data_IF_441061059741
#
_entry.id   IF_441061059741
#
_cell.length_a   1.000
_cell.length_b   1.000
_cell.length_c   1.000
_cell.angle_alpha   90.00
_cell.angle_beta   90.00
_cell.angle_gamma   90.00
#
_symmetry.space_group_name_H-M   'P 1'
#
loop_
_entity.id
_entity.type
_entity.pdbx_description
1 polymer ?
#
# COMPACT_ATOMS: atom_id res chain seq x y z
N UNK A 1 16.37 83.13 -70.07
CA UNK A 1 15.06 84.06 -69.33
C UNK A 1 14.83 82.12 -68.97
N UNK A 2 14.60 81.78 -67.51
CA UNK A 2 14.80 82.50 -65.77
C UNK A 2 16.39 82.28 -65.36
N UNK A 3 16.89 83.52 -65.08
CA UNK A 3 18.00 83.23 -64.16
C UNK A 3 17.80 83.03 -62.77
N UNK A 4 18.12 81.70 -62.42
CA UNK A 4 18.34 81.38 -61.22
C UNK A 4 19.10 82.31 -60.31
N UNK A 5 18.55 83.26 -59.31
CA UNK A 5 18.51 84.54 -58.76
C UNK A 5 18.96 83.58 -57.52
N UNK A 6 20.60 83.28 -57.24
CA UNK A 6 20.46 82.43 -56.06
C UNK A 6 20.58 83.57 -55.15
N UNK A 7 20.50 83.50 -53.59
CA UNK A 7 19.94 84.31 -52.60
C UNK A 7 20.98 83.93 -51.50
N UNK A 8 21.89 84.52 -50.52
CA UNK A 8 22.55 84.25 -50.12
C UNK A 8 21.32 84.39 -48.44
N UNK A 9 21.24 82.76 -48.03
CA UNK A 9 20.50 82.91 -46.74
C UNK A 9 20.73 83.81 -45.28
N UNK A 10 22.00 84.15 -44.86
CA UNK A 10 22.81 84.51 -43.66
C UNK A 10 22.24 86.34 -44.15
N UNK A 11 22.69 86.81 -45.36
CA UNK A 11 21.96 88.36 -45.33
C UNK A 11 20.66 88.72 -47.03
N UNK A 12 20.38 87.85 -47.09
CA UNK A 12 19.38 87.61 -47.92
C UNK A 12 19.52 89.11 -49.08
N UNK A 13 21.11 88.69 -49.50
CA UNK A 13 21.22 89.50 -50.65
C UNK A 13 21.75 88.64 -52.00
N UNK A 14 21.14 89.29 -53.46
CA UNK A 14 21.55 87.96 -54.42
C UNK A 14 22.55 87.98 -54.79
N UNK A 15 23.13 86.56 -55.06
CA UNK A 15 24.59 85.79 -55.64
C UNK A 15 24.74 86.16 -56.85
N UNK A 16 25.71 86.84 -57.57
CA UNK A 16 26.26 86.90 -58.90
C UNK A 16 27.25 86.01 -58.89
N UNK A 17 26.79 84.72 -59.52
CA UNK A 17 27.44 84.07 -60.48
C UNK A 17 28.77 84.48 -61.11
N UNK A 18 30.02 84.54 -60.95
CA UNK A 18 30.98 84.71 -62.06
C UNK A 18 30.96 83.74 -63.12
N UNK A 19 31.42 83.81 -64.08
CA UNK A 19 31.30 82.79 -65.25
C UNK A 19 33.25 83.19 -65.24
N UNK A 20 33.72 81.92 -64.62
CA UNK A 20 35.24 82.03 -64.58
C UNK A 20 35.28 80.31 -64.17
N UNK A 21 34.40 79.38 -64.71
CA UNK A 21 35.09 78.18 -64.88
C UNK A 21 34.84 77.05 -65.72
N UNK A 22 34.84 77.86 -67.44
CA UNK A 22 35.30 77.03 -68.24
C UNK A 22 37.27 77.38 -68.62
N UNK A 23 38.01 76.43 -68.75
CA UNK A 23 39.22 76.22 -69.07
C UNK A 23 39.93 76.49 -68.20
N UNK A 24 40.59 75.48 -67.29
CA UNK A 24 42.19 75.24 -67.17
C UNK A 24 42.76 73.72 -66.78
N UNK A 25 43.52 73.83 -67.13
CA UNK A 25 44.25 72.12 -67.08
C UNK A 25 44.23 71.27 -65.92
N UNK A 26 44.02 70.25 -65.86
CA UNK A 26 44.41 69.74 -64.40
C UNK A 26 46.35 69.12 -64.62
N UNK A 27 46.53 69.18 -63.28
CA UNK A 27 48.09 68.95 -62.93
C UNK A 27 48.26 67.76 -62.43
N UNK A 28 49.18 67.09 -62.03
CA UNK A 28 49.50 65.62 -61.57
C UNK A 28 49.45 65.68 -60.25
N UNK A 29 49.41 64.57 -59.46
CA UNK A 29 49.61 63.75 -58.44
C UNK A 29 48.70 63.65 -57.05
N UNK A 30 47.85 62.98 -56.14
CA UNK A 30 49.31 61.81 -56.07
C UNK A 30 48.86 60.11 -55.98
N UNK A 31 49.53 59.50 -55.81
CA UNK A 31 49.52 58.20 -55.30
C UNK A 31 49.54 57.22 -53.83
N UNK A 32 48.38 56.97 -52.93
CA UNK A 32 48.72 55.71 -52.19
C UNK A 32 48.11 54.53 -51.94
N UNK A 33 49.18 53.36 -52.66
CA UNK A 33 48.98 52.21 -52.04
C UNK A 33 48.14 51.27 -51.86
N UNK A 34 47.51 50.69 -52.13
CA UNK A 34 46.74 49.30 -51.47
C UNK A 34 47.58 48.18 -51.69
N UNK A 35 47.60 47.86 -50.41
CA UNK A 35 48.42 45.98 -50.43
C UNK A 35 47.45 44.75 -50.36
N UNK A 36 48.20 44.16 -50.82
CA UNK A 36 47.12 42.98 -50.74
C UNK A 36 47.35 41.99 -49.20
N UNK A 37 46.08 41.02 -48.93
CA UNK A 37 46.11 40.62 -47.68
C UNK A 37 45.08 39.69 -47.60
N UNK A 38 44.38 38.46 -48.30
CA UNK A 38 44.17 37.32 -48.35
C UNK A 38 44.63 36.23 -47.65
N UNK A 39 44.66 35.45 -46.69
CA UNK A 39 43.29 34.51 -47.10
C UNK A 39 42.98 34.03 -45.55
N UNK A 40 41.01 33.47 -45.50
CA UNK A 40 40.79 32.13 -46.46
C UNK A 40 40.69 31.04 -45.75
N UNK A 41 39.74 30.43 -46.05
CA UNK A 41 38.94 29.31 -45.87
C UNK A 41 38.62 28.85 -44.02
N UNK A 42 37.56 28.16 -44.08
CA UNK A 42 36.57 27.71 -44.28
C UNK A 42 36.04 27.39 -43.25
N UNK A 43 34.00 27.09 -43.20
CA UNK A 43 33.54 25.79 -42.48
C UNK A 43 33.26 25.55 -41.10
N UNK A 44 32.70 25.02 -40.28
CA UNK A 44 31.15 24.77 -40.42
C UNK A 44 30.27 24.71 -38.91
N UNK A 45 28.81 24.76 -38.87
CA UNK A 45 28.25 23.97 -37.81
C UNK A 45 28.16 24.57 -36.49
N UNK A 46 27.24 25.23 -35.85
CA UNK A 46 26.74 25.18 -34.50
C UNK A 46 26.22 24.25 -34.00
N UNK A 47 25.63 23.91 -32.89
CA UNK A 47 24.49 25.14 -31.61
C UNK A 47 25.53 25.10 -30.21
N UNK A 48 24.60 25.13 -29.15
CA UNK A 48 23.23 25.15 -28.98
C UNK A 48 23.32 26.19 -27.79
N UNK A 49 21.57 26.54 -27.50
CA UNK A 49 21.32 26.89 -26.46
C UNK A 49 21.77 26.56 -25.21
N UNK A 50 21.02 27.61 -23.94
CA UNK A 50 19.86 27.63 -22.92
C UNK A 50 20.21 28.62 -22.10
N UNK A 51 18.55 29.63 -22.58
CA UNK A 51 17.16 29.81 -21.86
C UNK A 51 17.45 31.33 -20.54
N UNK A 52 16.43 31.71 -20.63
CA UNK A 52 15.84 31.70 -19.25
C UNK A 52 14.62 32.44 -19.40
N UNK A 53 13.75 32.32 -18.09
CA UNK A 53 12.52 32.31 -17.66
C UNK A 53 11.65 33.75 -18.49
N UNK A 54 10.27 33.90 -18.12
CA UNK A 54 9.45 32.87 -17.90
C UNK A 54 7.94 33.26 -18.48
N UNK A 55 7.11 32.55 -17.45
CA UNK A 55 5.31 32.58 -18.01
C UNK A 55 4.70 34.26 -18.78
N UNK A 56 3.89 33.86 -19.98
CA UNK A 56 2.77 33.10 -19.81
C UNK A 56 2.12 33.21 -21.40
N UNK A 57 1.22 31.98 -21.63
CA UNK A 57 0.05 31.81 -22.66
C UNK A 57 -1.10 31.70 -22.00
N UNK A 58 -1.72 32.76 -22.13
CA UNK A 58 -3.19 32.83 -21.76
C UNK A 58 -3.81 33.45 -22.51
N UNK A 59 -4.94 31.91 -23.07
CA UNK A 59 -5.97 33.13 -23.90
C UNK A 59 -7.09 32.88 -22.99
N UNK A 60 -7.90 33.95 -22.68
CA UNK A 60 -8.63 35.05 -22.75
C UNK A 60 -10.26 33.95 -22.01
N UNK A 61 -10.46 34.54 -21.01
CA UNK A 61 -11.56 34.87 -20.02
C UNK A 61 -12.45 35.91 -19.50
N UNK A 62 -12.58 36.32 -20.68
CA UNK A 62 -14.34 37.82 -20.46
C UNK A 62 -13.35 38.85 -19.78
N UNK A 63 -13.39 39.81 -20.77
CA UNK A 63 -14.61 40.74 -20.70
C UNK A 63 -13.89 42.62 -20.05
N UNK A 64 -14.08 43.15 -21.01
CA UNK A 64 -14.44 45.02 -20.66
C UNK A 64 -13.09 46.35 -20.43
N UNK A 65 -13.49 46.93 -21.00
CA UNK A 65 -12.77 48.76 -20.92
C UNK A 65 -11.19 48.91 -21.17
N UNK A 66 -11.18 49.53 -22.75
CA UNK A 66 -10.46 50.38 -22.90
C UNK A 66 -8.80 51.11 -22.31
N UNK A 67 -8.17 51.55 -23.30
CA UNK A 67 -6.99 52.01 -22.98
C UNK A 67 -7.16 53.88 -22.90
N UNK A 68 -6.13 54.87 -22.61
CA UNK A 68 -4.80 54.68 -23.26
C UNK A 68 -3.93 55.13 -22.14
N UNK A 69 -2.30 56.09 -22.09
CA UNK A 69 -1.50 55.76 -23.18
C UNK A 69 -0.29 55.73 -22.85
N UNK A 70 0.48 55.82 -24.24
CA UNK A 70 2.18 56.13 -24.26
C UNK A 70 2.88 57.55 -23.45
N UNK A 71 4.24 57.71 -23.78
CA UNK A 71 5.12 57.50 -24.82
C UNK A 71 6.61 57.42 -24.16
N UNK A 72 7.87 56.59 -25.19
CA UNK A 72 8.66 56.72 -25.44
C UNK A 72 9.90 56.51 -24.41
N UNK A 73 11.18 55.97 -24.70
CA UNK A 73 11.92 55.35 -26.14
C UNK A 73 13.28 55.60 -26.16
N UNK A 74 14.02 54.32 -26.71
CA UNK A 74 15.42 54.45 -27.57
C UNK A 74 16.79 54.72 -25.76
N UNK A 75 17.65 53.82 -26.66
CA UNK A 75 18.57 53.37 -27.89
C UNK A 75 19.31 52.16 -27.22
N UNK A 76 20.23 51.75 -28.34
CA UNK A 76 21.46 50.95 -28.73
C UNK A 76 22.26 50.30 -27.59
N UNK A 77 22.63 49.19 -27.95
CA UNK A 77 23.87 49.06 -29.19
C UNK A 77 23.83 47.39 -29.17
N UNK A 78 23.99 46.66 -30.10
CA UNK A 78 25.24 46.42 -30.81
C UNK A 78 25.34 46.14 -32.35
N UNK A 79 25.99 45.94 -33.11
CA UNK A 79 26.53 45.44 -34.22
C UNK A 79 27.76 44.04 -34.62
N UNK A 80 27.79 43.45 -35.43
CA UNK A 80 28.11 43.67 -36.78
C UNK A 80 27.59 42.65 -38.00
N UNK A 81 28.07 43.24 -38.94
CA UNK A 81 28.06 42.57 -39.75
C UNK A 81 27.00 41.45 -41.08
N UNK A 82 26.11 42.25 -41.99
CA UNK A 82 25.66 42.01 -43.04
C UNK A 82 25.60 42.94 -44.08
N UNK A 83 27.18 42.97 -45.08
CA UNK A 83 26.90 43.11 -46.24
C UNK A 83 25.98 42.76 -47.35
N UNK A 84 24.61 43.49 -47.53
CA UNK A 84 23.88 43.44 -48.49
C UNK A 84 24.15 44.48 -49.89
N UNK A 85 25.12 43.55 -50.55
CA UNK A 85 25.13 44.20 -51.80
C UNK A 85 23.62 44.50 -52.76
N UNK A 86 23.85 45.74 -52.92
CA UNK A 86 22.74 46.78 -53.29
C UNK A 86 23.05 46.58 -55.14
N UNK A 87 22.34 46.18 -55.57
CA UNK A 87 22.21 45.45 -57.04
C UNK A 87 23.14 46.12 -58.49
N UNK A 88 23.94 45.60 -58.76
CA UNK A 88 24.65 45.76 -60.25
C UNK A 88 23.90 47.17 -60.73
N UNK A 89 24.62 48.20 -60.98
CA UNK A 89 23.86 49.22 -61.48
C UNK A 89 24.61 49.38 -62.67
N UNK A 90 23.78 48.85 -63.65
CA UNK A 90 24.05 49.07 -65.40
C UNK A 90 23.93 50.39 -66.00
N UNK A 91 25.36 50.52 -66.38
CA UNK A 91 25.44 51.73 -67.08
C UNK A 91 24.96 52.11 -67.86
N UNK A 92 24.04 53.11 -67.46
CA UNK A 92 23.18 54.03 -68.62
C UNK A 92 23.36 55.37 -67.91
N UNK A 93 24.36 57.00 -68.17
CA UNK A 93 24.61 57.39 -67.46
C UNK A 93 24.20 58.79 -68.57
N UNK A 94 22.49 58.62 -67.64
CA UNK A 94 21.80 60.27 -68.24
C UNK A 94 22.00 61.62 -67.68
N UNK A 95 22.16 62.27 -68.19
CA UNK A 95 22.02 63.90 -67.44
C UNK A 95 21.48 63.94 -66.12
N UNK A 96 19.91 63.05 -66.28
CA UNK A 96 19.28 63.38 -65.15
C UNK A 96 19.68 62.63 -64.18
N UNK A 97 20.43 61.38 -64.14
CA UNK A 97 20.55 60.70 -63.11
C UNK A 97 22.25 61.11 -62.15
N UNK A 98 22.86 62.10 -63.03
CA UNK A 98 23.39 62.85 -62.67
C UNK A 98 23.70 64.09 -61.71
N UNK A 99 22.18 64.56 -62.48
CA UNK A 99 21.52 65.96 -61.37
C UNK A 99 20.82 65.52 -60.59
N UNK A 100 19.81 64.07 -60.75
CA UNK A 100 19.61 63.79 -59.22
C UNK A 100 20.67 63.23 -58.26
N UNK A 101 21.62 62.58 -58.47
CA UNK A 101 22.73 62.14 -57.68
C UNK A 101 23.49 63.34 -57.11
N UNK A 102 23.40 64.66 -58.08
CA UNK A 102 24.31 66.05 -57.78
C UNK A 102 23.18 66.88 -56.18
N UNK A 103 21.72 66.26 -56.71
CA UNK A 103 20.63 66.66 -56.02
C UNK A 103 20.59 66.34 -54.42
N UNK A 104 20.92 64.99 -54.18
CA UNK A 104 20.89 63.94 -53.06
C UNK A 104 22.09 63.76 -52.77
N UNK A 105 23.43 64.33 -53.11
CA UNK A 105 24.47 64.08 -53.06
C UNK A 105 24.66 65.84 -51.77
N UNK A 106 23.70 67.07 -52.34
CA UNK A 106 23.70 68.08 -51.81
C UNK A 106 22.98 68.25 -50.46
N UNK A 107 21.73 67.66 -50.97
CA UNK A 107 20.55 67.34 -49.52
C UNK A 107 21.33 66.17 -48.53
N UNK A 108 22.25 65.36 -48.84
CA UNK A 108 23.01 65.01 -48.13
C UNK A 108 24.09 65.77 -47.14
N UNK A 109 25.24 66.66 -48.04
CA UNK A 109 26.16 67.33 -47.10
C UNK A 109 25.10 68.21 -46.30
N UNK A 110 24.11 69.13 -46.98
CA UNK A 110 23.46 70.03 -46.25
C UNK A 110 22.85 69.74 -44.91
N UNK A 111 22.61 68.20 -44.80
CA UNK A 111 21.82 67.89 -43.52
C UNK A 111 23.00 67.72 -42.39
N UNK A 112 24.23 67.54 -42.54
CA UNK A 112 25.23 67.57 -41.12
C UNK A 112 26.16 68.92 -41.03
N UNK A 113 26.02 70.23 -41.09
CA UNK A 113 26.26 71.08 -40.94
C UNK A 113 24.86 72.74 -40.97
N UNK A 114 25.34 73.13 -39.86
CA UNK A 114 24.15 73.88 -39.58
C UNK A 114 24.32 75.61 -39.77
N UNK A 115 24.72 75.38 -41.45
CA UNK A 115 24.99 76.29 -42.13
C UNK A 115 24.57 76.09 -43.79
N UNK A 116 23.36 76.22 -44.18
CA UNK A 116 23.20 76.04 -45.51
C UNK A 116 23.75 76.77 -46.80
N UNK A 117 24.13 76.33 -47.55
CA UNK A 117 25.26 76.98 -48.78
C UNK A 117 24.28 77.29 -49.86
N UNK A 118 24.53 78.48 -51.03
CA UNK A 118 25.54 79.60 -51.17
C UNK A 118 25.44 80.42 -50.20
N UNK A 119 26.19 80.75 -49.35
CA UNK A 119 26.92 82.05 -48.57
C UNK A 119 27.44 83.52 -50.07
N UNK A 120 27.35 84.35 -49.15
CA UNK A 120 28.33 85.25 -49.95
C UNK A 120 29.30 85.66 -49.31
N UNK A 121 30.25 86.18 -50.49
CA UNK A 121 31.90 86.42 -49.53
C UNK A 121 32.27 86.96 -48.00
N UNK A 122 31.11 88.00 -47.61
CA UNK A 122 31.31 88.62 -46.56
C UNK A 122 31.07 87.95 -45.15
N UNK A 123 29.78 87.08 -45.66
CA UNK A 123 29.50 86.07 -44.35
C UNK A 123 30.32 84.89 -44.93
N UNK A 124 30.70 84.35 -45.28
CA UNK A 124 31.87 83.08 -45.11
C UNK A 124 32.86 83.59 -44.54
N UNK A 125 33.49 85.18 -44.91
CA UNK A 125 34.42 85.69 -44.29
C UNK A 125 34.18 85.69 -42.62
N UNK A 126 32.97 86.01 -42.39
CA UNK A 126 32.68 86.13 -40.72
C UNK A 126 32.21 84.51 -39.85
N UNK A 127 31.99 83.73 -40.98
CA UNK A 127 31.81 82.28 -41.02
C UNK A 127 33.37 82.32 -40.51
N UNK A 128 34.60 82.20 -41.31
CA UNK A 128 35.48 81.62 -41.20
C UNK A 128 36.49 82.49 -40.20
N UNK A 129 36.08 83.98 -39.51
CA UNK A 129 36.58 84.13 -38.24
C UNK A 129 35.94 83.91 -36.84
N UNK A 130 34.47 83.08 -37.36
CA UNK A 130 34.18 82.64 -36.09
C UNK A 130 34.81 81.22 -35.81
N UNK A 131 35.07 80.44 -36.82
CA UNK A 131 35.64 79.18 -36.91
C UNK A 131 37.36 79.29 -36.18
N UNK A 132 37.98 80.29 -36.89
CA UNK A 132 38.96 80.79 -36.15
C UNK A 132 39.14 81.13 -34.41
N UNK A 133 38.45 81.78 -34.37
CA UNK A 133 38.12 81.99 -32.91
C UNK A 133 38.16 80.65 -32.31
N UNK A 134 37.08 79.57 -32.83
CA UNK A 134 36.29 78.28 -32.32
C UNK A 134 37.95 77.67 -32.03
N UNK A 135 38.35 77.54 -33.00
CA UNK A 135 39.98 76.76 -33.38
C UNK A 135 40.93 77.04 -32.65
N UNK A 136 41.05 78.91 -32.52
CA UNK A 136 42.05 79.02 -31.53
C UNK A 136 41.77 78.24 -29.65
N UNK A 137 40.36 78.59 -29.67
CA UNK A 137 39.52 78.11 -28.27
C UNK A 137 40.09 76.47 -27.74
N UNK A 138 39.63 75.95 -29.01
CA UNK A 138 39.97 74.58 -28.88
C UNK A 138 41.83 74.11 -29.04
N UNK A 139 42.78 74.85 -29.46
CA UNK A 139 44.20 74.39 -29.70
C UNK A 139 44.68 74.66 -27.91
N UNK A 140 43.77 76.36 -27.58
CA UNK A 140 44.21 76.48 -25.95
C UNK A 140 43.70 75.39 -25.14
N UNK A 141 42.64 74.89 -25.36
CA UNK A 141 42.20 73.43 -23.87
C UNK A 141 43.25 72.58 -24.35
N UNK A 142 43.67 72.31 -25.63
CA UNK A 142 44.23 71.08 -26.40
C UNK A 142 45.65 71.10 -25.22
N UNK A 143 45.82 72.62 -25.56
CA UNK A 143 47.74 72.94 -24.85
C UNK A 143 47.08 73.35 -23.18
N UNK A 144 46.08 73.18 -22.94
CA UNK A 144 45.83 73.07 -21.62
C UNK A 144 45.96 71.50 -20.83
N UNK A 145 45.05 70.49 -21.53
CA UNK A 145 45.27 69.14 -21.32
C UNK A 145 46.30 68.33 -21.31
N UNK A 146 47.22 69.03 -22.44
CA UNK A 146 49.04 68.85 -22.64
C UNK A 146 49.74 69.25 -21.65
N UNK A 147 49.84 70.21 -21.27
CA UNK A 147 50.12 70.65 -20.04
C UNK A 147 49.62 70.47 -18.65
N UNK A 148 48.44 69.68 -18.32
CA UNK A 148 47.97 68.88 -17.49
C UNK A 148 48.98 67.58 -17.63
N UNK A 149 48.61 66.93 -18.53
CA UNK A 149 49.42 65.71 -18.98
C UNK A 149 50.46 65.66 -18.77
N UNK A 150 52.00 66.56 -18.87
CA UNK A 150 53.01 66.73 -18.74
C UNK A 150 53.51 67.15 -17.73
N UNK A 151 52.57 67.92 -16.84
CA UNK A 151 52.35 68.36 -15.26
C UNK A 151 52.11 67.00 -14.22
N UNK A 152 51.41 65.88 -15.06
CA UNK A 152 51.54 64.53 -14.06
C UNK A 152 52.29 63.70 -14.52
N UNK A 153 53.00 63.89 -15.48
CA UNK A 153 54.20 63.19 -15.92
C UNK A 153 55.35 63.43 -15.51
N UNK A 154 55.96 64.73 -15.10
CA UNK A 154 56.92 65.48 -14.40
C UNK A 154 56.65 65.03 -12.67
N UNK A 155 55.63 64.94 -12.23
CA UNK A 155 55.27 64.71 -10.78
C UNK A 155 55.66 62.97 -11.23
N UNK A 156 55.44 62.52 -11.46
CA UNK A 156 56.04 60.94 -11.76
C UNK A 156 57.62 60.70 -11.95
N UNK A 157 57.97 60.67 -11.01
CA UNK A 157 59.37 59.92 -10.38
C UNK A 157 58.48 58.29 -10.10
N UNK A 158 57.16 58.15 -9.98
CA UNK A 158 56.76 56.83 -9.70
C UNK A 158 56.93 55.69 -10.71
N UNK A 159 57.49 56.10 -12.18
CA UNK A 159 57.14 55.48 -13.42
C UNK A 159 58.26 54.11 -13.60
N UNK A 160 59.30 54.19 -12.64
CA UNK A 160 59.91 52.65 -12.50
C UNK A 160 58.48 51.70 -11.50
N UNK A 161 58.14 52.43 -10.24
CA UNK A 161 56.88 51.77 -9.20
C UNK A 161 56.19 51.40 -9.93
N UNK A 162 55.38 52.14 -11.16
CA UNK A 162 54.42 51.66 -12.62
C UNK A 162 54.64 50.56 -13.44
N UNK A 163 55.83 50.49 -13.21
CA UNK A 163 56.14 49.51 -14.13
C UNK A 163 56.60 47.86 -13.74
N UNK A 164 56.98 48.14 -12.31
CA UNK A 164 57.25 47.28 -11.08
C UNK A 164 55.68 46.46 -10.56
N UNK A 165 55.13 47.25 -10.34
CA UNK A 165 53.35 47.10 -10.09
C UNK A 165 52.56 46.09 -11.45
N UNK A 166 53.57 46.98 -12.71
CA UNK A 166 52.52 46.61 -14.19
C UNK A 166 53.17 44.79 -14.56
N UNK A 167 54.25 44.58 -14.35
CA UNK A 167 54.58 43.44 -14.01
C UNK A 167 54.18 42.33 -13.00
N UNK A 168 54.07 43.12 -11.89
CA UNK A 168 53.78 42.16 -10.36
C UNK A 168 52.12 41.54 -11.13
N UNK A 169 51.66 42.60 -11.55
CA UNK A 169 49.97 42.27 -12.27
C UNK A 169 50.27 41.36 -13.14
N UNK A 170 50.89 41.37 -13.91
CA UNK A 170 50.91 40.50 -15.43
C UNK A 170 51.21 38.84 -14.54
N UNK A 171 52.13 39.21 -13.15
CA UNK A 171 52.25 37.74 -12.56
C UNK A 171 51.35 36.95 -11.98
N UNK A 172 50.62 38.17 -11.21
CA UNK A 172 49.63 37.42 -10.68
C UNK A 172 48.10 37.05 -11.78
N UNK A 173 48.33 37.77 -12.87
CA UNK A 173 47.47 37.56 -13.91
C UNK A 173 47.76 36.05 -14.26
N UNK A 174 48.94 35.98 -14.67
CA UNK A 174 49.53 34.52 -15.02
C UNK A 174 49.60 33.46 -14.22
N UNK A 175 49.20 33.72 -13.21
CA UNK A 175 49.28 33.06 -11.89
C UNK A 175 47.63 32.40 -11.79
N UNK A 176 47.25 33.32 -12.05
CA UNK A 176 45.37 33.06 -12.00
C UNK A 176 44.67 32.12 -12.86
N UNK A 177 45.33 32.60 -14.24
CA UNK A 177 44.96 31.74 -15.26
C UNK A 177 45.44 30.60 -15.33
N UNK A 178 46.58 30.25 -14.70
CA UNK A 178 46.87 29.04 -14.35
C UNK A 178 45.70 27.81 -13.30
N UNK A 179 45.38 28.99 -12.17
CA UNK A 179 44.16 28.59 -10.67
C UNK A 179 42.85 28.17 -11.47
N UNK A 180 42.75 28.73 -12.77
CA UNK A 180 41.41 28.64 -13.45
C UNK A 180 41.25 27.82 -14.24
N UNK A 181 42.31 27.08 -15.18
CA UNK A 181 42.92 26.20 -16.06
C UNK A 181 42.50 24.63 -15.51
N UNK A 182 43.01 24.86 -14.12
CA UNK A 182 43.15 23.67 -12.86
C UNK A 182 41.93 23.81 -12.48
N UNK A 183 40.93 24.41 -12.03
CA UNK A 183 39.25 24.30 -11.42
C UNK A 183 38.37 23.97 -12.72
N UNK A 184 38.76 24.14 -13.76
CA UNK A 184 38.19 23.55 -14.88
C UNK A 184 38.15 22.02 -14.78
N UNK A 185 39.59 21.80 -15.06
CA UNK A 185 39.80 20.40 -15.27
C UNK A 185 39.35 19.63 -14.05
N UNK A 186 39.48 20.41 -13.17
CA UNK A 186 38.35 19.67 -12.06
C UNK A 186 37.31 19.21 -11.72
N UNK A 187 36.20 20.72 -12.19
CA UNK A 187 35.00 20.39 -12.65
C UNK A 187 34.81 19.41 -13.81
N UNK A 188 35.56 19.81 -14.67
CA UNK A 188 34.94 18.78 -15.83
C UNK A 188 35.21 16.98 -15.28
N UNK A 189 36.41 16.92 -14.53
CA UNK A 189 36.03 15.34 -13.71
C UNK A 189 35.18 15.28 -13.24
N UNK A 190 34.96 15.79 -11.61
CA UNK A 190 33.82 16.16 -11.28
C UNK A 190 31.54 15.95 -12.23
N UNK A 191 32.51 16.35 -13.30
CA UNK A 191 31.11 16.49 -13.81
C UNK A 191 30.88 15.20 -14.76
N UNK A 192 31.76 14.19 -14.93
CA UNK A 192 32.05 12.83 -15.49
C UNK A 192 31.53 11.78 -14.36
N UNK A 193 32.00 12.30 -13.18
CA UNK A 193 31.99 11.13 -11.73
C UNK A 193 30.38 11.30 -11.70
N UNK A 194 30.25 12.50 -11.64
CA UNK A 194 28.75 12.53 -10.64
C UNK A 194 27.71 11.90 -12.26
N UNK A 195 27.99 12.14 -13.52
CA UNK A 195 26.99 11.35 -14.52
C UNK A 195 27.22 10.01 -14.16
N UNK A 196 28.36 9.23 -13.96
CA UNK A 196 28.69 8.05 -13.82
C UNK A 196 27.72 7.50 -12.13
N UNK A 197 27.53 8.63 -11.48
CA UNK A 197 27.02 8.03 -10.50
C UNK A 197 25.47 7.88 -10.60
N UNK A 198 24.90 8.99 -11.17
CA UNK A 198 23.26 8.85 -11.82
C UNK A 198 23.20 8.04 -12.43
N UNK A 199 23.99 7.63 -13.09
CA UNK A 199 23.83 6.43 -14.33
C UNK A 199 23.45 4.93 -13.68
N UNK A 200 24.49 4.63 -12.54
CA UNK A 200 24.64 4.00 -11.43
C UNK A 200 23.67 3.63 -10.58
N UNK A 201 23.19 5.03 -9.91
CA UNK A 201 21.93 5.29 -8.92
C UNK A 201 20.76 4.49 -9.94
N UNK A 202 20.48 5.26 -11.03
CA UNK A 202 19.37 4.96 -12.12
C UNK A 202 18.89 3.05 -12.40
N UNK A 203 20.78 2.60 -12.23
CA UNK A 203 20.54 0.58 -12.45
C UNK A 203 20.08 0.35 -11.00
N UNK A 204 20.48 0.85 -10.26
CA UNK A 204 19.72 0.03 -8.95
C UNK A 204 19.12 0.82 -8.31
N UNK A 205 17.98 1.81 -9.14
CA UNK A 205 16.77 1.77 -8.90
C UNK A 205 15.74 0.64 -9.61
N UNK A 206 16.51 0.65 -10.54
CA UNK A 206 15.66 -0.58 -11.41
C UNK A 206 15.84 -1.90 -10.58
N UNK A 207 16.82 -2.24 -10.51
CA UNK A 207 17.06 -3.47 -9.65
C UNK A 207 16.10 -3.50 -8.48
N UNK A 208 16.16 -2.51 -7.10
CA UNK A 208 15.11 -2.54 -6.44
C UNK A 208 13.72 -2.27 -6.46
N UNK A 209 12.95 -1.69 -7.78
CA UNK A 209 11.94 -1.47 -8.34
C UNK A 209 11.47 -3.40 -8.81
N UNK A 210 12.14 -3.96 -9.35
CA UNK A 210 12.20 -5.52 -9.46
C UNK A 210 12.47 -6.66 -7.90
N UNK A 211 13.72 -6.16 -7.64
CA UNK A 211 13.34 -6.96 -6.02
C UNK A 211 12.00 -6.49 -5.03
N UNK A 212 11.69 -5.59 -5.30
CA UNK A 212 10.36 -5.19 -4.47
C UNK A 212 9.48 -6.24 -4.99
N UNK A 213 9.03 -6.23 -6.07
CA UNK A 213 7.93 -6.96 -6.48
C UNK A 213 8.32 -8.12 -6.60
N UNK A 214 9.34 -9.05 -6.57
CA UNK A 214 9.44 -10.50 -6.47
C UNK A 214 9.36 -10.67 -4.92
N UNK A 215 9.78 -10.09 -3.63
CA UNK A 215 9.24 -9.68 -2.47
C UNK A 215 7.93 -9.70 -2.35
N UNK A 216 7.42 -9.34 -2.86
CA UNK A 216 5.90 -9.25 -2.81
C UNK A 216 5.28 -10.14 -3.51
N UNK A 217 5.54 -10.64 -4.35
CA UNK A 217 4.91 -12.11 -4.94
C UNK A 217 5.14 -13.04 -3.71
N UNK A 218 6.41 -13.66 -3.16
CA UNK A 218 7.10 -14.64 -2.07
C UNK A 218 5.96 -13.90 -0.95
N UNK A 219 6.26 -12.72 -0.61
CA UNK A 219 4.94 -11.76 0.55
C UNK A 219 3.83 -12.95 0.98
N UNK A 220 2.85 -12.35 -0.57
CA UNK A 220 1.47 -13.40 -0.94
C UNK A 220 1.55 -14.49 -1.01
N UNK A 221 2.36 -15.61 -1.47
CA UNK A 221 2.26 -16.80 -1.41
C UNK A 221 2.53 -17.45 0.20
N UNK A 222 3.54 -16.39 0.89
CA UNK A 222 3.60 -16.90 2.12
C UNK A 222 2.40 -16.23 2.59
N UNK A 223 1.58 -15.97 2.96
CA UNK A 223 -0.13 -15.63 3.28
C UNK A 223 -1.09 -16.54 3.11
N UNK A 224 -1.15 -16.92 1.17
CA UNK A 224 -1.90 -18.12 1.28
C UNK A 224 -1.58 -19.23 1.82
N UNK A 225 -0.45 -19.70 1.72
CA UNK A 225 0.19 -20.62 2.35
C UNK A 225 -0.25 -20.73 3.95
N UNK A 226 -0.09 -19.80 4.72
CA UNK A 226 -0.65 -19.79 5.97
C UNK A 226 -2.05 -19.85 6.49
N UNK A 227 -3.08 -19.28 5.29
CA UNK A 227 -4.58 -19.16 5.14
C UNK A 227 -4.54 -20.74 4.78
N UNK A 228 -4.40 -21.53 4.24
CA UNK A 228 -4.29 -23.16 3.83
C UNK A 228 -4.00 -23.80 5.10
N UNK A 229 -2.92 -23.52 5.71
CA UNK A 229 -1.92 -24.37 7.16
C UNK A 229 -3.84 -24.30 8.09
N UNK A 230 -3.89 -23.02 8.27
CA UNK A 230 -4.74 -22.42 8.69
C UNK A 230 -6.46 -23.14 8.94
N UNK A 231 -6.80 -23.25 7.71
CA UNK A 231 -8.11 -23.61 7.21
C UNK A 231 -7.45 -25.69 6.88
N UNK A 232 -6.73 -26.23 6.85
CA UNK A 232 -6.63 -27.41 7.57
C UNK A 232 -6.40 -27.65 9.14
N UNK A 233 -5.96 -27.40 9.98
CA UNK A 233 -5.43 -27.20 11.13
C UNK A 233 -7.31 -26.97 12.10
N UNK A 234 -8.04 -25.99 11.37
CA UNK A 234 -9.43 -25.55 11.72
C UNK A 234 -10.24 -26.91 11.36
N UNK A 235 -10.15 -27.47 10.22
CA UNK A 235 -10.71 -28.27 9.99
C UNK A 235 -10.33 -30.31 10.82
N UNK A 236 -8.65 -30.03 11.26
CA UNK A 236 -8.98 -31.42 11.76
C UNK A 236 -9.17 -30.86 13.22
N UNK A 237 -9.14 -29.77 13.82
CA UNK A 237 -9.50 -29.54 15.42
C UNK A 237 -11.05 -29.62 15.04
N UNK A 238 -12.02 -29.53 14.40
CA UNK A 238 -13.60 -30.09 14.08
C UNK A 238 -13.89 -31.05 14.35
N UNK A 239 -12.55 -32.01 13.35
CA UNK A 239 -13.11 -33.41 13.36
C UNK A 239 -12.01 -33.93 14.50
N UNK A 240 -11.57 -33.95 15.31
CA UNK A 240 -11.61 -34.12 16.86
C UNK A 240 -12.36 -33.87 17.68
N UNK A 241 -12.83 -32.50 17.61
CA UNK A 241 -13.86 -32.14 18.72
C UNK A 241 -15.38 -33.22 18.24
N UNK A 242 -15.71 -33.90 16.91
CA UNK A 242 -16.75 -34.51 16.33
C UNK A 242 -16.30 -36.04 16.88
N UNK A 243 -14.95 -36.73 16.75
CA UNK A 243 -14.54 -37.40 17.36
C UNK A 243 -14.53 -37.79 19.09
N UNK A 244 -14.14 -36.68 19.60
CA UNK A 244 -13.84 -37.00 21.14
C UNK A 244 -15.83 -36.84 21.68
N UNK A 245 -16.69 -35.84 20.77
CA UNK A 245 -18.03 -35.85 21.15
C UNK A 245 -18.79 -37.52 20.78
N UNK A 246 -18.39 -38.28 19.63
CA UNK A 246 -18.45 -39.29 19.38
C UNK A 246 -17.98 -40.66 20.43
N UNK A 247 -17.06 -40.28 20.78
CA UNK A 247 -16.39 -41.46 21.78
C UNK A 247 -17.18 -41.21 23.14
N UNK A 248 -17.35 -40.24 23.65
CA UNK A 248 -18.43 -40.16 24.80
C UNK A 248 -19.56 -40.23 24.79
N UNK A 249 -20.58 -40.22 23.59
CA UNK A 249 -21.79 -40.57 23.10
C UNK A 249 -21.66 -42.37 22.64
N UNK A 250 -21.56 -43.30 23.74
CA UNK A 250 -21.73 -44.60 23.50
C UNK A 250 -23.03 -44.84 23.34
N UNK A 251 -23.57 -45.32 22.07
CA UNK A 251 -24.86 -45.94 22.03
C UNK A 251 -26.14 -46.05 23.02
N UNK A 252 -25.26 -47.10 24.32
CA UNK A 252 -25.63 -48.09 24.98
C UNK A 252 -26.06 -46.35 26.33
N UNK A 253 -25.10 -45.70 26.45
CA UNK A 253 -25.59 -44.55 27.09
C UNK A 253 -26.26 -43.64 26.75
N UNK A 254 -26.43 -43.38 25.18
CA UNK A 254 -27.45 -42.26 24.65
C UNK A 254 -28.74 -43.00 24.86
N UNK A 255 -29.01 -44.00 25.01
CA UNK A 255 -30.51 -44.86 25.02
C UNK A 255 -31.14 -45.29 26.44
N UNK A 256 -30.00 -45.45 27.58
CA UNK A 256 -30.38 -46.03 28.68
C UNK A 256 -29.57 -44.68 29.80
N UNK A 257 -30.18 -43.28 30.13
CA UNK A 257 -28.78 -42.55 30.85
C UNK A 257 -29.65 -43.17 31.72
N UNK A 258 -28.82 -43.56 32.97
CA UNK A 258 -28.70 -44.01 34.57
C UNK A 258 -28.49 -43.01 35.42
N UNK A 259 -29.07 -42.17 35.92
CA UNK A 259 -28.68 -40.66 36.95
C UNK A 259 -29.23 -41.50 38.34
N UNK A 260 -28.42 -40.76 39.50
CA UNK A 260 -28.29 -41.33 40.94
C UNK A 260 -28.32 -39.90 41.87
N UNK A 261 -28.73 -38.94 41.17
CA UNK A 261 -28.91 -38.15 42.17
C UNK A 261 -30.22 -38.10 42.94
N UNK A 262 -30.10 -37.72 44.39
CA UNK A 262 -30.54 -37.96 45.74
C UNK A 262 -31.28 -39.03 46.08
N UNK A 263 -32.08 -39.43 46.52
CA UNK A 263 -32.66 -40.73 47.42
C UNK A 263 -33.16 -41.77 46.38
N UNK A 264 -33.54 -41.25 45.18
CA UNK A 264 -33.84 -41.88 43.90
C UNK A 264 -33.27 -41.99 42.75
N UNK A 265 -33.40 -43.45 42.13
CA UNK A 265 -32.13 -43.18 40.98
C UNK A 265 -33.41 -43.48 39.94
N UNK A 266 -33.07 -42.56 38.50
CA UNK A 266 -33.81 -42.41 37.62
C UNK A 266 -33.08 -43.33 36.17
N UNK A 267 -33.69 -43.77 35.55
CA UNK A 267 -33.58 -44.49 34.01
C UNK A 267 -34.60 -43.49 33.17
N UNK A 268 -33.66 -42.92 31.88
CA UNK A 268 -34.44 -42.28 30.98
C UNK A 268 -35.67 -41.14 31.64
N UNK A 269 -35.22 -40.31 32.98
CA UNK A 269 -36.04 -39.46 33.84
C UNK A 269 -36.92 -40.12 34.13
N UNK A 270 -37.57 -41.38 34.31
CA UNK A 270 -38.12 -42.31 35.13
C UNK A 270 -37.83 -42.26 36.27
N UNK A 271 -38.26 -42.43 37.53
CA UNK A 271 -37.85 -42.76 39.12
C UNK A 271 -38.31 -43.86 39.36
N UNK A 272 -37.22 -44.99 40.18
CA UNK A 272 -37.76 -46.02 40.36
C UNK A 272 -37.24 -46.35 41.83
N UNK A 273 -38.45 -46.04 42.03
CA UNK A 273 -38.83 -46.41 43.71
C UNK A 273 -40.06 -45.63 44.45
N UNK A 274 -40.01 -45.53 45.60
CA UNK A 274 -41.31 -44.26 46.17
C UNK A 274 -40.56 -44.24 47.36
N UNK A 275 -40.75 -43.73 48.19
CA UNK A 275 -40.33 -42.78 49.24
C UNK A 275 -41.56 -42.18 49.83
N UNK A 276 -41.56 -42.18 51.23
CA UNK A 276 -42.96 -41.69 52.16
C UNK A 276 -42.83 -40.08 51.95
N UNK A 277 -41.53 -39.39 51.67
CA UNK A 277 -41.45 -38.10 51.41
C UNK A 277 -41.40 -37.46 50.24
N UNK A 278 -41.06 -38.39 49.14
CA UNK A 278 -41.85 -38.03 47.90
C UNK A 278 -42.66 -39.37 46.90
N UNK A 279 -43.70 -39.31 46.93
CA UNK A 279 -44.51 -40.24 46.51
C UNK A 279 -44.20 -40.25 45.04
N UNK A 280 -44.18 -41.45 44.35
CA UNK A 280 -43.82 -41.49 42.95
C UNK A 280 -45.24 -42.27 42.38
N UNK A 281 -45.94 -42.06 40.86
CA UNK A 281 -46.43 -42.53 40.35
C UNK A 281 -46.74 -44.33 39.85
N UNK A 282 -47.85 -44.90 40.02
CA UNK A 282 -47.19 -46.25 39.76
C UNK A 282 -46.67 -46.53 38.44
N UNK A 283 -47.86 -45.58 37.56
CA UNK A 283 -46.96 -45.27 36.05
C UNK A 283 -45.86 -45.39 35.46
N UNK A 284 -45.34 -44.18 36.76
CA UNK A 284 -43.57 -43.89 35.84
C UNK A 284 -42.78 -44.71 36.69
N UNK A 285 -43.04 -45.49 37.23
CA UNK A 285 -42.69 -46.97 38.52
C UNK A 285 -42.30 -48.14 37.45
N UNK A 286 -43.85 -48.35 36.76
CA UNK A 286 -43.79 -49.42 35.74
C UNK A 286 -43.19 -49.01 34.61
N UNK A 287 -43.15 -47.94 33.96
CA UNK A 287 -42.40 -47.27 32.96
C UNK A 287 -40.99 -47.93 33.24
N UNK A 288 -40.31 -46.94 34.42
CA UNK A 288 -38.78 -47.11 34.56
C UNK A 288 -38.40 -48.91 34.44
N UNK A 289 -39.77 -49.77 35.36
CA UNK A 289 -39.44 -51.29 34.71
C UNK A 289 -39.40 -51.78 33.75
N UNK A 290 -40.13 -51.04 32.58
CA UNK A 290 -40.10 -51.59 30.91
C UNK A 290 -38.60 -51.21 30.54
N UNK A 291 -38.42 -49.94 31.00
CA UNK A 291 -36.80 -49.08 30.57
C UNK A 291 -35.87 -50.23 31.07
N UNK A 292 -36.16 -50.70 32.07
CA UNK A 292 -35.12 -51.67 32.74
C UNK A 292 -34.87 -52.78 31.89
N UNK A 293 -36.12 -53.57 32.07
CA UNK A 293 -36.64 -54.73 31.44
C UNK A 293 -35.82 -54.64 29.63
N UNK A 294 -36.26 -53.49 28.59
CA UNK A 294 -35.84 -53.46 27.88
C UNK A 294 -34.61 -53.32 27.41
N UNK A 295 -33.50 -52.91 28.53
CA UNK A 295 -32.00 -52.77 29.00
C UNK A 295 -31.48 -53.87 29.09
N UNK A 296 -31.89 -55.07 29.96
CA UNK A 296 -31.51 -56.01 30.29
C UNK A 296 -31.29 -57.18 29.00
N UNK A 297 -32.29 -56.71 28.02
CA UNK A 297 -32.53 -57.76 27.14
C UNK A 297 -31.63 -57.19 26.05
N UNK A 298 -31.61 -56.15 25.62
CA UNK A 298 -30.46 -55.33 24.93
C UNK A 298 -28.69 -55.66 25.30
N UNK A 299 -28.65 -55.92 27.03
CA UNK A 299 -27.18 -56.39 27.21
C UNK A 299 -27.27 -57.55 26.56
N UNK A 300 -28.44 -58.46 26.93
CA UNK A 300 -28.58 -60.04 26.69
C UNK A 300 -28.58 -60.06 25.09
N UNK A 301 -28.78 -59.53 24.35
CA UNK A 301 -28.81 -59.92 22.76
C UNK A 301 -27.13 -59.28 22.23
N UNK A 302 -26.58 -58.44 22.93
CA UNK A 302 -25.20 -57.90 22.33
C UNK A 302 -24.25 -59.11 22.96
N UNK A 303 -24.15 -59.81 23.93
CA UNK A 303 -23.91 -60.92 24.36
C UNK A 303 -23.89 -62.46 23.72
N UNK A 304 -24.99 -62.36 22.92
CA UNK A 304 -25.64 -63.13 22.54
C UNK A 304 -25.86 -64.64 23.89
N UNK A 305 -26.42 -63.76 24.95
CA UNK A 305 -27.47 -64.66 25.42
C UNK A 305 -28.47 -64.98 25.82
N UNK A 306 -29.14 -66.29 25.68
CA UNK A 306 -30.52 -66.77 25.88
C UNK A 306 -30.30 -67.11 27.67
N UNK A 307 -31.70 -66.39 27.92
CA UNK A 307 -31.92 -66.74 29.81
C UNK A 307 -32.66 -68.06 29.51
N UNK A 308 -32.50 -69.27 31.18
CA UNK A 308 -32.48 -70.40 30.83
C UNK A 308 -34.19 -70.39 31.26
N UNK A 309 -34.29 -69.55 32.14
CA UNK A 309 -35.49 -69.50 33.11
C UNK A 309 -36.65 -69.16 32.66
N UNK A 310 -36.67 -67.90 32.31
CA UNK A 310 -37.72 -66.56 31.67
C UNK A 310 -37.25 -66.11 30.48
N UNK A 311 -37.98 -65.90 29.68
CA UNK A 311 -38.07 -65.31 28.34
C UNK A 311 -38.49 -63.78 29.34
N UNK A 312 -37.84 -62.57 28.63
CA UNK A 312 -38.70 -61.30 28.80
C UNK A 312 -38.81 -60.41 27.87
N UNK A 313 -39.89 -60.02 28.49
CA UNK A 313 -41.08 -59.39 27.15
C UNK A 313 -40.98 -57.64 27.23
N UNK A 314 -40.13 -56.67 26.99
CA UNK A 314 -40.79 -55.36 27.31
C UNK A 314 -41.75 -54.63 26.67
N UNK A 315 -42.78 -54.73 27.06
CA UNK A 315 -43.47 -53.78 26.87
C UNK A 315 -44.45 -52.46 27.38
N UNK A 316 -43.01 -51.43 27.72
CA UNK A 316 -43.01 -50.10 28.45
C UNK A 316 -43.40 -49.95 29.34
N UNK A 317 -44.83 -49.26 29.89
CA UNK A 317 -45.57 -49.29 31.23
C UNK A 317 -45.88 -50.52 31.72
N UNK A 318 -46.02 -51.88 30.80
CA UNK A 318 -47.30 -53.39 30.59
C UNK A 318 -45.99 -54.74 30.51
N UNK A 319 -44.43 -54.39 31.21
CA UNK A 319 -43.53 -55.13 30.72
C UNK A 319 -43.72 -56.57 31.62
N UNK A 320 -43.40 -57.82 31.32
CA UNK A 320 -43.64 -59.15 31.85
C UNK A 320 -42.33 -59.85 31.34
N UNK A 321 -42.21 -61.23 32.33
CA UNK A 321 -41.35 -62.04 31.71
C UNK A 321 -42.99 -63.20 31.56
N UNK A 322 -42.21 -64.68 31.04
CA UNK A 322 -42.69 -65.84 30.71
C UNK A 322 -41.82 -67.08 31.37
N UNK A 323 -42.31 -67.72 31.81
CA UNK A 323 -41.27 -68.59 32.20
C UNK A 323 -41.56 -69.84 30.58
N UNK A 324 -40.20 -70.46 31.10
CA UNK A 324 -39.68 -71.38 29.54
C UNK A 324 -40.20 -72.16 30.31
N UNK A 325 -40.31 -72.76 31.35
CA UNK A 325 -40.72 -74.35 31.95
C UNK A 325 -42.34 -74.33 32.57
N UNK A 326 -43.26 -73.23 31.16
CA UNK A 326 -44.94 -73.10 32.09
C UNK A 326 -45.13 -72.04 31.42
N UNK A 327 -45.84 -72.48 30.32
CA UNK A 327 -46.24 -71.62 29.51
C UNK A 327 -47.37 -70.59 29.54
N UNK A 328 -47.89 -71.09 30.73
CA UNK A 328 -49.47 -70.72 31.25
C UNK A 328 -49.00 -69.39 32.44
N UNK A 329 -47.77 -69.28 32.54
CA UNK A 329 -46.98 -68.83 33.61
C UNK A 329 -46.52 -67.08 33.49
N UNK A 330 -47.66 -65.88 33.41
CA UNK A 330 -46.86 -64.61 32.94
C UNK A 330 -47.18 -63.65 34.10
N UNK A 331 -45.44 -63.72 34.45
CA UNK A 331 -44.95 -62.70 35.66
C UNK A 331 -44.84 -61.12 35.30
N UNK A 332 -45.92 -60.35 35.48
CA UNK A 332 -45.83 -58.71 35.21
C UNK A 332 -45.15 -57.89 36.10
N UNK A 333 -44.17 -57.35 35.52
CA UNK A 333 -43.33 -56.41 36.04
C UNK A 333 -44.01 -54.79 36.01
N UNK A 334 -45.54 -54.96 36.44
CA UNK A 334 -46.42 -53.65 36.59
C UNK A 334 -47.01 -54.05 38.21
N UNK A 335 -47.31 -52.79 38.35
CA UNK A 335 -48.55 -53.30 39.54
C UNK A 335 -48.90 -51.79 39.48
N UNK A 336 -50.35 -51.58 39.69
CA UNK A 336 -51.41 -50.86 40.17
C UNK A 336 -51.51 -49.67 41.59
N UNK A 337 -50.56 -50.52 42.38
CA UNK A 337 -50.57 -49.75 43.42
C UNK A 337 -51.26 -49.76 44.92
N UNK A 338 -52.78 -50.89 44.43
CA UNK A 338 -53.12 -51.37 45.34
C UNK A 338 -51.98 -52.36 46.29
N UNK A 339 -51.99 -52.00 47.82
CA UNK A 339 -51.52 -52.76 48.64
C UNK A 339 -52.52 -54.01 48.83
N UNK A 340 -51.76 -55.00 47.90
CA UNK A 340 -52.14 -55.96 48.22
C UNK A 340 -51.47 -57.25 49.18
N UNK A 341 -51.96 -57.10 50.26
CA UNK A 341 -51.89 -58.26 51.41
C UNK A 341 -51.51 -59.25 51.30
N UNK A 342 -51.68 -60.12 49.91
CA UNK A 342 -51.22 -61.39 49.80
C UNK A 342 -50.30 -61.82 49.34
N UNK A 343 -49.83 -63.00 50.25
CA UNK A 343 -48.41 -63.54 50.41
C UNK A 343 -47.82 -64.11 48.26
N UNK A 344 -48.87 -64.27 48.02
CA UNK A 344 -48.62 -64.52 46.39
C UNK A 344 -48.63 -63.14 45.18
N UNK A 345 -47.80 -62.14 45.31
CA UNK A 345 -47.48 -61.27 44.47
C UNK A 345 -46.91 -61.52 43.48
N UNK A 346 -47.97 -61.66 42.33
CA UNK A 346 -46.95 -62.06 40.76
C UNK A 346 -46.37 -61.08 40.39
N UNK A 347 -46.14 -59.43 41.10
CA UNK A 347 -44.72 -58.55 40.90
C UNK A 347 -43.67 -58.94 41.56
N UNK A 348 -43.80 -59.30 43.08
CA UNK A 348 -42.80 -59.66 43.45
C UNK A 348 -41.78 -61.16 43.03
N UNK A 349 -43.13 -61.96 42.36
CA UNK A 349 -41.87 -63.21 41.67
C UNK A 349 -41.60 -62.74 40.45
N UNK A 350 -41.71 -61.69 39.78
CA UNK A 350 -41.36 -61.23 38.60
C UNK A 350 -40.27 -60.37 38.76
N UNK A 351 -39.93 -59.83 40.17
CA UNK A 351 -38.91 -59.08 40.36
C UNK A 351 -38.28 -60.35 40.96
N UNK A 352 -37.98 -61.17 41.51
CA UNK A 352 -37.55 -62.57 41.68
C UNK A 352 -36.70 -62.85 40.45
N UNK A 353 -37.56 -63.34 39.57
CA UNK A 353 -37.56 -63.84 37.92
C UNK A 353 -36.48 -62.62 37.42
N UNK A 354 -36.73 -61.41 37.26
CA UNK A 354 -36.08 -60.24 36.70
C UNK A 354 -34.75 -60.36 37.09
N UNK A 355 -34.61 -60.66 38.31
CA UNK A 355 -33.05 -60.70 38.97
C UNK A 355 -32.34 -61.65 38.93
N UNK A 356 -32.96 -63.01 38.58
CA UNK A 356 -32.47 -64.25 38.37
C UNK A 356 -31.59 -64.52 37.34
N UNK A 357 -32.46 -63.30 36.20
CA UNK A 357 -31.90 -62.92 34.34
C UNK A 357 -30.86 -62.63 34.70
N UNK A 358 -30.67 -61.30 36.01
CA UNK A 358 -29.24 -60.60 35.75
C UNK A 358 -28.13 -61.14 36.77
N UNK A 359 -28.49 -61.83 37.27
CA UNK A 359 -27.37 -63.22 37.97
C UNK A 359 -26.82 -63.96 36.28
N UNK A 360 -27.62 -64.78 35.49
CA UNK A 360 -27.63 -65.19 34.81
C UNK A 360 -26.51 -64.62 33.74
N UNK A 361 -26.93 -63.25 33.74
CA UNK A 361 -25.96 -62.32 32.57
C UNK A 361 -24.87 -61.43 33.40
N UNK A 362 -24.87 -62.02 34.71
CA UNK A 362 -23.39 -61.53 35.35
C UNK A 362 -22.79 -62.68 35.42
N UNK A 363 -22.99 -64.25 35.75
CA UNK A 363 -22.09 -65.12 35.33
C UNK A 363 -21.67 -65.58 34.00
N UNK A 364 -22.82 -65.00 33.22
CA UNK A 364 -22.04 -65.31 31.63
C UNK A 364 -20.53 -63.77 31.03
N UNK A 365 -21.20 -62.86 31.53
CA UNK A 365 -20.26 -61.89 31.33
C UNK A 365 -18.48 -61.70 32.38
N UNK A 366 -18.99 -62.21 33.86
CA UNK A 366 -17.52 -63.22 34.40
C UNK A 366 -16.85 -63.98 33.77
N UNK A 367 -17.20 -64.74 32.64
CA UNK A 367 -16.76 -66.12 32.00
C UNK A 367 -15.49 -65.47 31.28
N UNK A 368 -16.13 -64.47 30.58
CA UNK A 368 -14.76 -63.94 29.46
C UNK A 368 -13.87 -63.26 30.18
N UNK A 369 -12.64 -63.15 29.32
CA UNK A 369 -11.11 -62.73 29.92
C UNK A 369 -11.57 -61.50 30.48
N UNK A 370 -12.04 -60.69 31.23
CA UNK A 370 -12.41 -59.55 31.95
C UNK A 370 -13.45 -59.43 32.53
N UNK A 371 -13.37 -60.03 33.57
CA UNK A 371 -14.36 -60.91 34.09
C UNK A 371 -15.81 -59.09 34.76
N UNK A 372 -16.63 -59.27 34.69
CA UNK A 372 -18.04 -58.11 35.05
C UNK A 372 -17.40 -58.46 37.03
N UNK A 373 -16.87 -57.48 37.40
CA UNK A 373 -16.89 -57.45 39.03
C UNK A 373 -18.68 -56.24 39.33
N UNK A 374 -19.75 -56.83 39.54
CA UNK A 374 -20.95 -55.82 39.60
C UNK A 374 -20.36 -55.46 41.42
N UNK A 375 -20.40 -54.29 41.56
CA UNK A 375 -20.30 -53.71 42.99
C UNK A 375 -21.31 -54.24 43.78
N UNK A 376 -22.23 -54.83 43.51
CA UNK A 376 -23.13 -55.27 44.44
C UNK A 376 -23.68 -56.43 44.55
N UNK A 377 -23.52 -57.38 45.25
CA UNK A 377 -24.52 -58.79 44.92
C UNK A 377 -25.42 -58.97 45.61
N UNK A 378 -26.08 -60.05 44.12
CA UNK A 378 -27.58 -60.82 44.11
C UNK A 378 -27.85 -61.82 44.57
N UNK A 379 -28.35 -62.38 45.55
CA UNK A 379 -28.67 -63.65 46.25
C UNK A 379 -30.28 -63.79 45.70
N UNK A 380 -30.82 -64.42 45.03
CA UNK A 380 -31.45 -64.46 43.75
C UNK A 380 -32.36 -65.47 44.67
N UNK A 381 -31.63 -66.45 45.58
CA UNK A 381 -32.60 -67.52 46.54
C UNK A 381 -33.67 -66.69 47.42
N UNK A 382 -33.10 -65.09 47.89
CA UNK A 382 -33.91 -64.89 49.16
C UNK A 382 -34.32 -63.47 48.02
N UNK A 383 -33.94 -63.10 47.22
CA UNK A 383 -34.54 -61.95 46.62
C UNK A 383 -33.75 -60.83 47.48
N UNK A 384 -32.99 -60.51 47.77
CA UNK A 384 -31.88 -59.88 48.52
C UNK A 384 -30.90 -59.53 47.86
N UNK A 385 -30.45 -57.65 47.89
CA UNK A 385 -29.23 -57.33 47.27
C UNK A 385 -27.75 -56.68 48.40
N UNK A 386 -27.13 -57.12 48.53
CA UNK A 386 -26.37 -56.99 49.29
C UNK A 386 -24.86 -56.15 48.87
N UNK A 387 -25.07 -54.69 49.96
CA UNK A 387 -24.01 -53.41 49.98
C UNK A 387 -22.98 -53.65 50.85
N UNK A 388 -21.73 -53.96 49.90
CA UNK A 388 -20.33 -54.74 50.88
C UNK A 388 -19.68 -53.51 51.25
N UNK A 389 -19.84 -52.42 51.16
CA UNK A 389 -19.62 -50.72 52.05
C UNK A 389 -20.71 -50.71 52.92
N UNK A 390 -21.87 -51.53 53.45
CA UNK A 390 -22.79 -51.39 54.80
C UNK A 390 -22.86 -52.62 55.61
N UNK A 391 -22.22 -52.41 56.74
CA UNK A 391 -22.06 -53.67 57.27
C UNK A 391 -23.67 -54.23 58.21
N UNK A 392 -24.01 -55.48 57.49
CA UNK A 392 -25.05 -55.97 57.04
C UNK A 392 -26.24 -55.47 56.33
N UNK A 393 -25.94 -54.61 55.25
CA UNK A 393 -26.72 -53.96 54.64
C UNK A 393 -27.41 -54.86 53.05
N UNK A 394 -28.33 -55.90 53.58
CA UNK A 394 -28.98 -56.71 53.31
C UNK A 394 -30.92 -56.48 52.80
N UNK A 395 -31.10 -55.73 51.35
CA UNK A 395 -32.14 -54.91 50.97
C UNK A 395 -32.79 -56.06 49.98
N UNK A 396 -34.38 -56.37 50.19
CA UNK A 396 -34.98 -56.63 49.41
C UNK A 396 -35.88 -55.77 48.40
N UNK A 397 -35.30 -56.45 47.48
CA UNK A 397 -36.76 -56.21 46.20
C UNK A 397 -38.25 -56.66 46.29
N UNK A 398 -38.42 -57.13 47.31
CA UNK A 398 -40.02 -57.65 47.50
C UNK A 398 -40.29 -56.70 47.56
N UNK A 399 -41.88 -56.37 47.61
CA UNK A 399 -42.73 -55.19 48.34
C UNK A 399 -43.43 -55.92 49.50
N UNK A 400 -43.63 -57.18 49.15
CA UNK A 400 -44.11 -57.81 50.57
C UNK A 400 -43.19 -57.71 51.99
N UNK A 401 -44.06 -57.86 52.69
CA UNK A 401 -43.34 -57.40 54.27
C UNK A 401 -41.67 -56.57 54.20
N UNK A 402 -41.67 -55.35 53.76
CA UNK A 402 -40.51 -54.40 53.39
C UNK A 402 -41.16 -53.12 53.64
N UNK A 403 -40.37 -52.50 53.65
CA UNK A 403 -40.12 -50.78 53.75
C UNK A 403 -40.13 -49.94 52.51
N UNK A 404 -40.62 -49.42 52.11
CA UNK A 404 -40.65 -48.42 50.64
C UNK A 404 -39.47 -47.79 50.51
N UNK A 405 -38.58 -47.37 51.66
CA UNK A 405 -37.36 -47.56 51.86
C UNK A 405 -36.24 -48.44 51.39
N UNK A 406 -36.44 -49.79 51.89
CA UNK A 406 -35.69 -50.70 51.76
C UNK A 406 -35.56 -51.09 50.31
N UNK A 407 -36.59 -51.43 50.15
CA UNK A 407 -36.53 -51.47 48.23
C UNK A 407 -36.74 -50.62 47.38
N UNK A 408 -36.80 -49.25 47.65
CA UNK A 408 -35.78 -48.51 47.00
C UNK A 408 -34.36 -48.38 47.21
N UNK A 409 -33.82 -48.61 47.87
CA UNK A 409 -32.50 -49.04 48.51
C UNK A 409 -32.17 -50.33 47.47
N UNK A 410 -32.80 -51.04 47.06
CA UNK A 410 -32.99 -52.45 46.68
C UNK A 410 -32.33 -52.12 44.99
N UNK A 411 -33.57 -51.36 45.20
CA UNK A 411 -33.36 -50.92 43.13
C UNK A 411 -32.67 -49.58 42.97
N UNK A 412 -32.35 -49.06 43.46
CA UNK A 412 -30.81 -47.97 43.69
C UNK A 412 -29.55 -48.73 43.46
N UNK A 413 -29.62 -49.61 44.38
CA UNK A 413 -28.16 -50.68 44.04
C UNK A 413 -28.24 -51.29 42.88
N UNK A 414 -29.48 -51.91 42.11
CA UNK A 414 -29.58 -52.98 41.05
C UNK A 414 -29.35 -51.78 39.70
N UNK A 415 -30.02 -50.72 40.18
CA UNK A 415 -30.01 -49.76 38.28
C UNK A 415 -27.99 -49.30 38.75
N UNK A 416 -27.61 -49.66 40.09
CA UNK A 416 -26.04 -49.32 39.90
C UNK A 416 -25.34 -50.67 39.45
N UNK A 417 -25.38 -51.27 39.50
CA UNK A 417 -25.32 -52.73 38.83
C UNK A 417 -25.24 -52.57 37.34
N UNK A 418 -26.43 -52.02 37.08
CA UNK A 418 -26.98 -52.18 35.30
C UNK A 418 -25.86 -51.13 34.95
N UNK A 419 -25.72 -49.58 35.55
CA UNK A 419 -24.72 -48.91 35.05
C UNK A 419 -23.67 -49.20 34.92
N UNK A 420 -22.59 -50.33 35.74
CA UNK A 420 -21.74 -50.95 35.47
C UNK A 420 -21.63 -52.05 34.17
N UNK A 421 -22.99 -52.55 34.25
CA UNK A 421 -23.05 -53.36 33.25
C UNK A 421 -22.62 -52.62 32.19
N UNK A 422 -23.29 -51.42 31.96
CA UNK A 422 -23.35 -50.62 30.74
C UNK A 422 -22.33 -49.97 30.28
N UNK A 423 -21.69 -49.53 31.02
CA UNK A 423 -19.85 -48.92 31.09
C UNK A 423 -19.23 -50.02 30.58
N UNK A 424 -19.51 -51.36 30.78
CA UNK A 424 -18.65 -52.92 30.91
C UNK A 424 -18.79 -53.26 29.11
N UNK A 425 -20.31 -52.97 28.75
CA UNK A 425 -20.80 -53.22 27.55
C UNK A 425 -19.77 -52.27 26.63
N UNK A 426 -20.47 -51.02 26.77
CA UNK A 426 -19.38 -50.22 26.39
C UNK A 426 -17.91 -49.75 25.68
N UNK A 427 -17.44 -50.28 27.00
CA UNK A 427 -15.71 -50.59 26.74
C UNK A 427 -15.01 -52.05 25.96
N UNK A 428 -16.22 -52.79 26.14
CA UNK A 428 -15.60 -54.10 25.36
C UNK A 428 -16.24 -54.40 23.98
N UNK A 429 -17.46 -53.27 23.27
CA UNK A 429 -17.94 -53.75 21.74
C UNK A 429 -18.19 -52.36 21.48
N UNK A 430 -17.11 -51.10 21.84
CA UNK A 430 -17.03 -50.31 20.81
C UNK A 430 -15.87 -50.38 20.38
N UNK A 431 -15.09 -51.34 20.16
CA UNK A 431 -13.55 -51.41 20.00
C UNK A 431 -13.94 -52.47 18.35
N UNK A 432 -14.90 -52.14 17.48
CA UNK A 432 -14.86 -52.95 16.23
C UNK A 432 -15.23 -52.36 14.93
#
# INVERSE_FOLDING_TARGET
>A
MSSLRFICQRCSQPLQLNQSMETSQEPEALMLISAQGEPGETQEGGPPSREEADFENLQEGASYRTLPGLPGGRMSWDNPDSFTLLGNLGSLRSLSSIQKAASDMFDILSGETDVDHPMCEDCTDNLLEQLDVQLTITESEIQSYKRCLETRELISEDREMLQEKLKGLELEETRLVQELEEVEKNQQRAAADLKAAQAETEMLDQQEKQYQKDYSKLKWQQLELHDELSSVEKRLWYSRIQWHQLEKTSVFNAAFEIWHDGPLTTINNFRLGCLPTVPVCWNEINIAWGQTALLLLALSNTIGLEFQRYRLIPCGNHSYLKSLTDDCIELPLFSNGKRNVFLHNKFDQAMMAFLDCMQQFKELAEKGGSGLCLPYKIHVKKGLMEDPRSSGGFYSIRTHLNTEEEWTKALKLMLINFKCSLTWVSLRYCQK
#
